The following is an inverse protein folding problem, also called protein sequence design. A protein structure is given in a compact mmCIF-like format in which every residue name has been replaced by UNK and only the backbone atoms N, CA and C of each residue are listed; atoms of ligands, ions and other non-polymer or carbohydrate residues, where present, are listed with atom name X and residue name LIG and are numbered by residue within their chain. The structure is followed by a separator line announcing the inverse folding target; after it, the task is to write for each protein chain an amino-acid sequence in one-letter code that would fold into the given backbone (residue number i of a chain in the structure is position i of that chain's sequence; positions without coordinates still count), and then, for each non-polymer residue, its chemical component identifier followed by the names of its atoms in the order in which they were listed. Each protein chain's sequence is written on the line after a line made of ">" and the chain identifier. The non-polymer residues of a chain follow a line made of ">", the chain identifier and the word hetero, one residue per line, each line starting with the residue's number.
data_IF_137431394399
#
_entry.id   IF_137431394399
#
_cell.length_a   1.000
_cell.length_b   1.000
_cell.length_c   1.000
_cell.angle_alpha   90.00
_cell.angle_beta   90.00
_cell.angle_gamma   90.00
#
_symmetry.space_group_name_H-M   'P 1'
#
loop_
_entity.id
_entity.type
_entity.pdbx_description
1 polymer ?
#
# COMPACT_ATOMS: atom_id res chain seq x y z
N UNK A 1 -30.05 -6.36 -9.61
CA UNK A 1 -29.00 -6.29 -8.75
C UNK A 1 -27.59 -7.37 -9.37
N UNK A 2 -26.55 -6.99 -9.15
CA UNK A 2 -25.40 -7.91 -9.97
C UNK A 2 -25.20 -8.95 -9.12
N UNK A 3 -25.46 -10.12 -9.43
CA UNK A 3 -24.96 -11.21 -8.62
C UNK A 3 -23.75 -11.88 -8.88
N UNK A 4 -22.94 -10.99 -8.22
CA UNK A 4 -21.43 -10.93 -8.03
C UNK A 4 -20.84 -12.61 -8.33
N UNK A 5 -21.22 -13.30 -7.41
CA UNK A 5 -20.88 -14.84 -7.56
C UNK A 5 -20.71 -15.45 -8.60
N UNK A 6 -21.84 -15.08 -9.43
CA UNK A 6 -22.25 -15.36 -11.04
C UNK A 6 -21.13 -15.10 -11.87
N UNK A 7 -20.27 -13.71 -11.62
CA UNK A 7 -19.83 -13.73 -12.90
C UNK A 7 -18.52 -13.89 -12.24
N UNK A 8 -17.80 -14.84 -11.44
CA UNK A 8 -16.49 -15.42 -10.98
C UNK A 8 -16.43 -17.25 -10.60
N UNK A 9 -17.80 -17.40 -10.51
CA UNK A 9 -17.68 -18.99 -10.27
C UNK A 9 -17.58 -20.03 -11.50
N UNK A 10 -17.43 -19.60 -12.69
CA UNK A 10 -17.26 -20.60 -13.46
C UNK A 10 -15.26 -20.65 -14.11
N UNK A 11 -14.41 -19.85 -13.42
CA UNK A 11 -13.22 -19.79 -13.42
C UNK A 11 -12.44 -19.17 -11.76
N UNK A 12 -13.28 -19.09 -10.57
CA UNK A 12 -12.58 -18.80 -9.02
C UNK A 12 -13.30 -19.93 -7.82
N UNK A 13 -12.74 -20.36 -7.15
CA UNK A 13 -12.94 -20.99 -6.67
C UNK A 13 -14.35 -20.46 -5.38
N UNK A 14 -14.68 -21.67 -4.60
CA UNK A 14 -16.04 -20.10 -3.54
C UNK A 14 -15.20 -19.89 -2.69
N UNK A 15 -14.10 -19.91 -2.16
CA UNK A 15 -12.93 -19.75 -1.18
C UNK A 15 -12.50 -18.23 -1.53
N UNK A 16 -12.29 -18.35 -2.90
CA UNK A 16 -11.76 -16.82 -3.52
C UNK A 16 -12.62 -15.58 -3.21
N UNK A 17 -14.55 -15.86 -3.28
CA UNK A 17 -14.98 -14.73 -3.38
C UNK A 17 -15.90 -14.89 -2.16
N UNK A 18 -16.12 -13.50 -1.93
CA UNK A 18 -16.36 -13.01 -0.05
C UNK A 18 -17.22 -11.64 -0.60
N UNK A 19 -18.68 -11.88 -0.45
CA UNK A 19 -19.80 -10.96 -0.30
C UNK A 19 -19.82 -10.12 1.09
N UNK A 20 -19.94 -8.80 1.18
CA UNK A 20 -19.88 -7.94 2.08
C UNK A 20 -18.85 -8.20 2.93
N UNK A 21 -17.81 -7.82 2.65
CA UNK A 21 -16.35 -8.66 3.63
C UNK A 21 -15.78 -7.35 3.89
N UNK A 22 -15.82 -7.35 5.31
CA UNK A 22 -15.43 -6.07 6.26
C UNK A 22 -14.12 -5.78 5.87
N UNK A 23 -13.60 -4.00 5.06
CA UNK A 23 -12.70 -3.53 4.90
C UNK A 23 -11.86 -3.14 5.81
N UNK A 24 -12.17 -3.06 6.73
CA UNK A 24 -11.36 -3.30 7.84
C UNK A 24 -10.70 -4.63 8.66
N UNK A 25 -11.00 -5.60 8.16
CA UNK A 25 -10.41 -6.87 8.25
C UNK A 25 -8.82 -6.54 7.12
N UNK A 26 -9.02 -5.89 6.18
CA UNK A 26 -7.79 -5.83 4.78
C UNK A 26 -6.98 -4.45 5.15
N UNK A 27 -7.20 -3.77 5.68
CA UNK A 27 -6.71 -2.57 6.00
C UNK A 27 -5.86 -2.30 7.26
N UNK A 28 -4.41 -2.37 7.05
CA UNK A 28 -3.61 -1.70 8.70
C UNK A 28 -4.28 -0.70 9.50
N UNK A 29 -4.92 0.13 9.19
CA UNK A 29 -5.71 0.77 10.31
C UNK A 29 -6.87 0.13 11.16
N UNK A 30 -7.58 -1.07 10.44
CA UNK A 30 -8.49 -2.03 10.81
C UNK A 30 -9.59 -1.38 11.03
N UNK A 31 -9.56 -0.35 10.07
CA UNK A 31 -10.82 0.82 9.33
C UNK A 31 -11.61 0.60 7.98
N UNK A 32 -12.71 1.00 7.83
CA UNK A 32 -13.68 -0.19 6.51
C UNK A 32 -14.77 -0.18 6.97
N UNK A 33 -15.77 0.22 6.43
CA UNK A 33 -17.13 -0.33 5.62
C UNK A 33 -17.07 -1.71 4.82
N UNK A 34 -18.01 -2.34 4.61
CA UNK A 34 -17.90 -3.10 3.58
C UNK A 34 -17.90 -3.42 2.10
N UNK A 35 -16.76 -3.74 1.70
CA UNK A 35 -17.33 -4.07 -0.20
C UNK A 35 -18.23 -5.08 -0.78
N UNK A 36 -18.60 -4.84 -1.39
CA UNK A 36 -20.29 -5.25 -2.42
C UNK A 36 -19.71 -6.98 -2.80
N UNK A 37 -18.53 -7.00 -2.87
CA UNK A 37 -18.00 -8.10 -3.29
C UNK A 37 -16.01 -8.33 -2.95
N UNK A 38 -15.65 -9.45 -2.56
CA UNK A 38 -14.20 -9.47 -2.92
C UNK A 38 -13.35 -10.66 -3.45
N UNK A 39 -12.81 -10.41 -4.02
CA UNK A 39 -11.98 -11.50 -4.84
C UNK A 39 -10.71 -11.33 -4.64
N UNK A 40 -9.97 -12.86 -4.62
CA UNK A 40 -9.00 -13.29 -4.48
C UNK A 40 -8.42 -14.18 -5.34
N UNK A 41 -7.63 -13.54 -6.35
CA UNK A 41 -7.30 -14.11 -7.92
C UNK A 41 -5.85 -15.07 -6.84
N UNK A 42 -5.56 -16.41 -7.44
CA UNK A 42 -4.16 -16.59 -7.08
C UNK A 42 -3.13 -16.82 -8.30
N UNK A 43 -3.71 -16.39 -9.37
CA UNK A 43 -2.72 -16.53 -10.61
C UNK A 43 -2.69 -15.28 -11.66
N UNK A 44 -2.17 -14.97 -12.97
CA UNK A 44 -2.02 -13.82 -13.33
C UNK A 44 -3.16 -13.95 -14.53
N UNK A 45 -4.03 -15.21 -14.61
CA UNK A 45 -5.21 -15.49 -15.80
C UNK A 45 -6.12 -15.64 -15.10
N UNK A 46 -6.39 -15.81 -13.83
CA UNK A 46 -7.37 -15.81 -13.03
C UNK A 46 -7.53 -14.14 -12.57
N UNK A 47 -6.57 -13.31 -12.38
CA UNK A 47 -6.51 -11.86 -12.15
C UNK A 47 -7.05 -11.30 -13.60
N UNK A 48 -6.42 -11.66 -14.51
CA UNK A 48 -7.25 -11.22 -16.06
C UNK A 48 -8.56 -11.05 -16.72
N UNK A 49 -8.92 -12.84 -15.90
CA UNK A 49 -10.31 -13.08 -16.16
C UNK A 49 -11.43 -12.01 -15.03
N UNK A 50 -10.89 -11.77 -13.96
CA UNK A 50 -11.84 -10.92 -12.94
C UNK A 50 -11.76 -9.64 -13.45
N UNK A 51 -10.82 -9.19 -14.31
CA UNK A 51 -10.45 -7.75 -14.76
C UNK A 51 -11.59 -7.53 -16.02
N UNK A 52 -11.36 -8.61 -17.05
CA UNK A 52 -12.00 -8.47 -18.40
C UNK A 52 -14.16 -8.43 -17.76
N UNK A 53 -13.86 -8.80 -16.56
CA UNK A 53 -15.42 -9.64 -16.59
C UNK A 53 -16.15 -8.68 -15.51
N UNK A 54 -15.15 -7.99 -14.58
CA UNK A 54 -16.07 -6.59 -13.88
C UNK A 54 -15.61 -5.52 -15.21
N UNK A 55 -14.88 -5.45 -16.08
CA UNK A 55 -15.16 -4.25 -17.05
C UNK A 55 -16.23 -4.48 -18.08
N UNK A 56 -16.56 -6.29 -18.60
CA UNK A 56 -17.77 -6.09 -18.93
C UNK A 56 -19.15 -5.55 -18.89
N UNK A 57 -18.87 -6.29 -17.64
CA UNK A 57 -20.20 -6.17 -16.86
C UNK A 57 -20.77 -4.23 -16.57
N UNK A 58 -19.29 -3.48 -16.74
CA UNK A 58 -19.64 -2.32 -16.25
C UNK A 58 -20.02 -2.28 -14.74
N UNK A 59 -18.74 -3.00 -13.93
CA UNK A 59 -19.19 -3.38 -12.55
C UNK A 59 -18.00 -1.70 -11.89
N UNK A 60 -18.10 -1.12 -11.03
CA UNK A 60 -16.71 -0.74 -10.55
C UNK A 60 -15.81 -1.54 -9.87
N UNK A 61 -14.63 -1.25 -9.60
CA UNK A 61 -14.21 -2.11 -8.78
C UNK A 61 -12.33 -1.44 -8.41
N UNK A 62 -11.92 -1.81 -7.34
CA UNK A 62 -10.84 -1.29 -6.91
C UNK A 62 -9.83 -2.44 -6.35
N UNK A 63 -8.21 -1.83 -6.88
CA UNK A 63 -7.16 -2.76 -6.70
C UNK A 63 -6.70 -2.91 -5.27
N UNK A 64 -6.91 -3.81 -4.39
CA UNK A 64 -5.77 -3.68 -2.72
C UNK A 64 -5.02 -4.69 -3.47
N UNK A 65 -3.94 -4.41 -2.41
CA UNK A 65 -2.42 -4.64 -1.98
C UNK A 65 -2.48 -5.31 -0.71
N UNK A 66 -1.67 -4.83 0.07
CA UNK A 66 -1.56 -5.00 1.41
C UNK A 66 -2.75 -4.18 2.52
N UNK A 67 -3.36 -3.57 1.82
CA UNK A 67 -3.59 -1.72 2.86
C UNK A 67 -3.25 -1.32 3.52
N UNK A 68 -2.11 -0.48 3.22
CA UNK A 68 -1.36 -0.49 4.26
C UNK A 68 -0.98 1.31 4.04
N UNK A 69 -1.32 1.00 3.24
CA UNK A 69 -1.42 3.16 2.63
C UNK A 69 -3.08 3.78 2.55
N UNK A 70 -4.12 2.57 3.03
CA UNK A 70 -5.56 3.02 2.71
C UNK A 70 -6.10 3.62 4.35
N UNK A 71 -7.14 4.16 4.17
CA UNK A 71 -8.25 4.72 4.82
C UNK A 71 -9.79 4.20 3.82
N UNK A 72 -10.37 3.07 4.44
CA UNK A 72 -11.85 3.11 3.63
C UNK A 72 -12.63 3.75 4.81
N UNK A 73 -14.06 4.42 3.63
CA UNK A 73 -15.14 5.11 4.56
C UNK A 73 -15.80 4.09 5.11
N UNK A 74 -16.80 4.70 5.91
CA UNK A 74 -17.79 3.65 7.03
C UNK A 74 -18.93 2.85 5.98
N UNK A 75 -19.39 3.68 4.71
CA UNK A 75 -20.11 2.88 4.20
C UNK A 75 -19.07 1.89 2.90
N UNK A 76 -18.10 1.97 2.91
CA UNK A 76 -17.48 0.42 2.52
C UNK A 76 -17.31 0.73 0.50
N UNK A 77 -16.85 0.02 0.03
CA UNK A 77 -16.61 -0.11 -1.38
C UNK A 77 -17.54 -0.68 -2.68
N UNK A 78 -18.33 0.17 -2.98
CA UNK A 78 -19.49 -0.08 -3.97
C UNK A 78 -18.20 -1.30 -5.08
N UNK A 79 -19.28 -2.03 -5.77
CA UNK A 79 -18.72 -3.00 -7.03
C UNK A 79 -17.63 -4.28 -6.21
N UNK A 80 -16.26 -4.58 -6.80
CA UNK A 80 -15.33 -5.64 -6.90
C UNK A 80 -14.49 -5.32 -5.99
N UNK A 81 -13.82 -5.67 -4.66
CA UNK A 81 -12.26 -5.43 -4.56
C UNK A 81 -11.68 -6.46 -5.40
N UNK A 82 -10.52 -6.41 -5.87
CA UNK A 82 -9.65 -7.41 -6.29
C UNK A 82 -8.33 -7.34 -5.62
N UNK A 83 -8.04 -8.53 -4.60
CA UNK A 83 -6.93 -8.82 -3.83
C UNK A 83 -5.83 -9.47 -4.39
N UNK A 84 -4.82 -8.33 -4.90
CA UNK A 84 -4.02 -9.39 -5.86
C UNK A 84 -2.91 -10.28 -4.58
N UNK A 85 -3.28 -9.70 -2.97
CA UNK A 85 -2.38 -10.36 -2.42
C UNK A 85 -1.83 -11.71 -2.32
N UNK A 86 -2.54 -12.87 -3.32
CA UNK A 86 -2.77 -14.16 -3.36
C UNK A 86 -1.73 -14.45 -4.43
N UNK A 87 -1.05 -13.24 -5.38
CA UNK A 87 -0.37 -13.43 -6.71
C UNK A 87 1.15 -13.65 -5.63
N UNK A 88 1.60 -14.77 -5.55
CA UNK A 88 2.44 -15.34 -4.38
C UNK A 88 3.51 -15.80 -5.17
N UNK A 89 4.59 -15.43 -6.23
CA UNK A 89 5.93 -16.03 -6.73
C UNK A 89 6.72 -14.90 -6.89
N UNK A 90 8.08 -15.36 -6.80
CA UNK A 90 9.75 -14.57 -6.72
C UNK A 90 10.52 -15.83 -7.11
N UNK A 91 10.71 -15.18 -8.34
CA UNK A 91 11.88 -15.83 -9.49
C UNK A 91 13.37 -15.32 -9.39
N UNK A 92 14.46 -15.88 -8.63
CA UNK A 92 15.82 -15.13 -9.29
C UNK A 92 16.45 -15.78 -10.33
N UNK A 93 17.30 -14.45 -11.05
CA UNK A 93 17.42 -14.59 -12.17
C UNK A 93 18.91 -13.71 -12.33
N UNK A 94 20.00 -14.67 -11.49
CA UNK A 94 21.17 -13.29 -11.68
C UNK A 94 21.58 -12.43 -10.44
N UNK A 95 21.87 -10.98 -10.79
CA UNK A 95 21.21 -10.41 -10.17
C UNK A 95 19.67 -9.51 -10.04
N UNK A 96 18.95 -10.40 -10.74
CA UNK A 96 17.31 -9.98 -10.80
C UNK A 96 16.55 -10.79 -9.43
N UNK A 97 15.43 -10.34 -9.26
CA UNK A 97 14.37 -10.79 -8.82
C UNK A 97 13.11 -10.38 -9.79
N UNK A 98 12.33 -11.87 -10.19
CA UNK A 98 11.04 -11.06 -10.31
C UNK A 98 10.26 -11.48 -9.49
N UNK A 99 8.93 -10.74 -9.07
CA UNK A 99 8.03 -11.06 -8.04
C UNK A 99 6.84 -10.23 -8.09
N UNK A 100 6.18 -11.19 -7.94
CA UNK A 100 4.94 -11.26 -8.10
C UNK A 100 3.73 -10.23 -7.06
N UNK A 101 2.98 -8.55 -7.73
CA UNK A 101 2.31 -7.75 -6.79
C UNK A 101 2.01 -8.38 -5.37
N UNK A 102 1.21 -9.40 -5.11
CA UNK A 102 0.72 -9.73 -3.95
C UNK A 102 2.12 -10.29 -2.96
N UNK A 103 3.16 -10.45 -3.27
CA UNK A 103 4.38 -10.69 -2.38
C UNK A 103 4.38 -9.35 -1.31
N UNK A 104 4.66 -9.43 0.21
CA UNK A 104 4.92 -8.53 0.93
C UNK A 104 6.56 -8.36 0.67
N UNK A 105 6.47 -6.87 0.72
CA UNK A 105 8.02 -6.23 0.66
C UNK A 105 9.39 -6.68 1.80
N UNK A 106 8.65 -7.35 2.70
CA UNK A 106 9.45 -8.04 3.68
C UNK A 106 9.81 -9.53 3.40
N UNK A 107 8.96 -9.88 2.63
CA UNK A 107 9.31 -11.54 2.10
C UNK A 107 9.85 -11.07 0.92
N UNK A 108 10.14 -9.78 0.21
CA UNK A 108 10.93 -9.65 -1.25
C UNK A 108 12.27 -9.71 -0.52
N UNK A 109 12.15 -8.55 0.43
CA UNK A 109 13.63 -7.89 0.67
C UNK A 109 14.48 -9.61 1.44
N UNK A 110 13.54 -10.13 1.94
CA UNK A 110 14.65 -11.56 2.75
C UNK A 110 14.79 -12.05 1.87
N UNK A 111 14.20 -12.61 0.50
CA UNK A 111 14.31 -13.45 -1.04
C UNK A 111 15.96 -12.47 -1.36
N UNK A 112 15.67 -11.71 -1.14
CA UNK A 112 16.90 -10.67 -2.20
C UNK A 112 18.09 -10.95 -0.85
N UNK A 113 18.13 -11.03 0.10
CA UNK A 113 19.19 -11.36 0.90
C UNK A 113 19.66 -12.84 0.97
N UNK A 114 18.64 -13.60 0.93
CA UNK A 114 19.21 -15.00 0.68
C UNK A 114 19.78 -15.39 -0.41
N UNK A 115 19.75 -14.32 -1.45
CA UNK A 115 20.52 -14.58 -2.85
C UNK A 115 21.57 -13.95 -2.86
N UNK A 116 22.14 -13.02 -1.59
CA UNK A 116 23.33 -11.96 -1.59
C UNK A 116 23.02 -11.39 -2.35
N UNK A 117 21.96 -10.87 -2.43
CA UNK A 117 21.65 -9.65 -3.51
C UNK A 117 21.23 -8.13 -2.37
N UNK A 118 22.09 -7.26 -2.55
CA UNK A 118 22.09 -5.84 -1.92
C UNK A 118 21.01 -4.89 -2.91
N UNK A 119 20.73 -3.77 -2.10
CA UNK A 119 19.87 -2.82 -2.08
C UNK A 119 18.12 -2.42 -2.27
N UNK A 120 17.96 -3.51 -1.15
CA UNK A 120 16.58 -3.76 -1.08
C UNK A 120 16.33 -3.60 0.68
N UNK A 121 17.36 -3.34 1.45
CA UNK A 121 17.63 -3.23 2.74
C UNK A 121 16.22 -2.31 3.61
N UNK A 122 15.88 -1.15 2.69
CA UNK A 122 14.99 -0.31 2.94
C UNK A 122 13.78 -0.98 3.11
N UNK A 123 13.32 -2.03 2.32
CA UNK A 123 12.00 -2.29 2.01
C UNK A 123 11.70 -3.45 2.93
N UNK A 124 12.78 -3.59 3.58
CA UNK A 124 12.54 -5.05 4.66
C UNK A 124 11.52 -4.71 6.00
N UNK A 125 11.13 -3.41 6.18
CA UNK A 125 10.19 -2.91 7.26
C UNK A 125 9.71 -2.44 6.53
N UNK A 126 9.10 -2.05 5.25
CA UNK A 126 7.72 -0.78 4.65
C UNK A 126 6.85 -2.34 4.75
N UNK A 127 5.31 -1.94 5.44
CA UNK A 127 4.28 -2.70 5.55
C UNK A 127 3.70 -2.60 3.68
N UNK A 128 3.07 -3.75 3.56
CA UNK A 128 2.07 -3.73 2.23
C UNK A 128 2.82 -4.97 1.71
N UNK A 129 2.33 -4.59 0.28
CA UNK A 129 2.66 -5.79 -0.91
C UNK A 129 4.11 -4.96 -2.14
N UNK A 130 4.96 -5.22 -2.42
CA UNK A 130 5.65 -5.13 -3.68
C UNK A 130 5.03 -4.43 -4.82
N UNK A 131 3.80 -4.92 -5.03
CA UNK A 131 3.08 -4.10 -6.16
C UNK A 131 2.37 -2.80 -5.45
N UNK A 132 1.87 -2.66 -4.25
CA UNK A 132 1.93 -1.50 -3.35
C UNK A 132 2.56 -0.49 -3.30
N UNK A 133 4.19 -1.11 -2.83
CA UNK A 133 5.24 -0.66 -2.69
C UNK A 133 5.75 0.32 -4.02
N UNK A 134 5.69 -0.57 -5.41
CA UNK A 134 5.76 -0.34 -7.05
C UNK A 134 4.69 0.63 -7.57
N UNK A 135 3.88 1.10 -6.77
CA UNK A 135 2.43 1.57 -7.00
C UNK A 135 3.22 3.19 -6.51
N UNK A 136 3.31 3.50 -5.29
CA UNK A 136 3.65 4.72 -4.59
C UNK A 136 4.90 4.78 -4.72
N UNK A 137 5.79 4.17 -5.31
CA UNK A 137 6.81 4.41 -5.15
C UNK A 137 7.49 4.53 -3.96
N UNK A 138 7.35 3.68 -3.06
CA UNK A 138 7.72 3.53 -1.36
C UNK A 138 9.21 3.81 -1.58
N UNK A 139 9.40 4.53 0.04
CA UNK A 139 10.75 4.43 0.62
C UNK A 139 10.92 4.79 1.63
N UNK A 140 11.73 4.23 1.75
CA UNK A 140 12.37 4.62 3.25
C UNK A 140 14.18 4.77 3.69
N UNK A 141 14.66 5.23 4.39
CA UNK A 141 16.42 5.34 4.50
C UNK A 141 17.12 5.68 3.53
N UNK A 142 16.98 6.51 2.83
CA UNK A 142 17.21 7.06 1.30
C UNK A 142 17.27 6.35 0.21
N UNK A 143 16.84 4.98 0.63
CA UNK A 143 16.19 4.34 -0.36
C UNK A 143 14.63 4.17 -0.86
N UNK A 144 14.39 3.71 -2.35
CA UNK A 144 12.93 3.57 -2.85
C UNK A 144 12.83 2.77 -3.79
N UNK A 145 11.71 2.76 -4.60
CA UNK A 145 11.24 1.30 -5.72
C UNK A 145 11.88 1.87 -7.07
N UNK A 146 12.12 2.84 -6.86
CA UNK A 146 12.85 3.53 -8.37
C UNK A 146 14.02 3.07 -8.31
N UNK A 147 15.02 3.29 -7.20
CA UNK A 147 16.15 2.56 -6.99
C UNK A 147 16.69 1.30 -8.05
N UNK A 148 15.62 0.61 -7.58
CA UNK A 148 15.79 -0.90 -8.20
C UNK A 148 15.07 -1.59 -8.96
N UNK A 149 13.51 -0.79 -9.14
CA UNK A 149 12.98 -1.38 -10.48
C UNK A 149 13.18 -0.99 -11.45
N UNK A 150 13.49 -2.25 -12.52
CA UNK A 150 14.12 -2.22 -13.86
C UNK A 150 12.83 -2.36 -14.87
N UNK A 151 11.79 -3.05 -14.78
CA UNK A 151 10.68 -2.87 -15.25
C UNK A 151 9.47 -3.97 -14.25
N UNK A 152 8.02 -3.15 -14.94
CA UNK A 152 7.08 -3.57 -14.38
C UNK A 152 6.11 -4.55 -15.38
N UNK A 153 5.51 -5.60 -14.89
CA UNK A 153 4.36 -6.47 -16.03
C UNK A 153 3.13 -5.62 -15.56
N UNK A 154 2.54 -5.59 -16.18
CA UNK A 154 0.94 -4.60 -15.91
C UNK A 154 -0.33 -5.41 -16.65
N UNK A 155 -1.18 -5.58 -16.50
CA UNK A 155 -2.61 -5.77 -16.57
C UNK A 155 -4.07 -4.35 -16.88
N UNK A 156 -3.93 -4.35 -18.41
CA UNK A 156 -5.10 -3.24 -18.86
C UNK A 156 -6.22 -3.61 -18.56
N UNK A 157 -7.70 -3.06 -18.17
CA UNK A 157 -8.71 -3.18 -18.32
C UNK A 157 -9.32 -4.17 -19.36
N UNK A 158 -8.72 -4.54 -20.28
CA UNK A 158 -8.83 -5.64 -21.31
C UNK A 158 -8.66 -6.99 -21.23
N UNK A 159 -7.68 -6.87 -20.02
CA UNK A 159 -7.18 -8.04 -19.74
C UNK A 159 -5.88 -8.38 -20.48
N UNK A 160 -5.61 -7.32 -20.94
CA UNK A 160 -4.02 -7.60 -22.28
C UNK A 160 -3.05 -7.26 -20.94
N UNK A 161 -1.47 -7.76 -21.23
CA UNK A 161 -0.43 -8.06 -19.96
C UNK A 161 0.34 -6.68 -21.22
N UNK A 162 1.07 -5.89 -20.65
CA UNK A 162 2.00 -4.64 -20.97
C UNK A 162 2.99 -5.01 -20.39
N UNK A 163 4.74 -4.76 -20.60
CA UNK A 163 5.84 -4.38 -19.47
C UNK A 163 6.37 -3.14 -20.25
N UNK A 164 6.73 -2.71 -18.75
CA UNK A 164 7.09 -1.06 -19.12
C UNK A 164 8.51 -1.34 -17.92
N UNK A 165 9.23 -0.63 -18.89
CA UNK A 165 11.15 -0.09 -18.56
C UNK A 165 10.95 0.71 -17.71
N UNK A 166 11.89 0.49 -16.93
CA UNK A 166 12.17 2.05 -15.97
C UNK A 166 11.88 3.39 -16.21
N UNK A 167 12.69 3.50 -17.27
CA UNK A 167 12.10 4.91 -17.87
C UNK A 167 10.89 5.50 -18.38
N UNK A 168 9.87 4.61 -18.25
CA UNK A 168 8.52 4.89 -18.82
C UNK A 168 7.53 5.07 -17.47
N UNK A 169 8.18 4.38 -16.35
CA UNK A 169 7.26 4.13 -15.28
C UNK A 169 7.26 5.57 -14.38
N UNK A 170 7.58 6.56 -15.16
CA UNK A 170 7.39 7.93 -14.36
C UNK A 170 7.39 8.12 -12.70
N UNK A 171 8.65 7.35 -12.35
CA UNK A 171 8.71 7.30 -10.73
C UNK A 171 8.93 8.62 -10.16
N UNK A 172 8.10 9.20 -9.45
CA UNK A 172 8.54 10.67 -8.50
C UNK A 172 8.42 10.35 -7.00
N UNK A 173 8.14 11.39 -6.14
CA UNK A 173 8.17 11.22 -4.58
C UNK A 173 6.46 10.91 -4.71
N UNK A 174 6.41 9.49 -4.73
CA UNK A 174 4.87 8.84 -4.20
C UNK A 174 4.22 9.06 -5.41
N UNK A 175 4.49 8.38 -6.44
CA UNK A 175 3.93 8.39 -7.87
C UNK A 175 4.81 7.42 -8.81
N UNK A 176 3.69 7.06 -9.54
CA UNK A 176 4.26 6.21 -10.49
C UNK A 176 3.14 6.41 -11.68
N UNK A 177 3.32 6.05 -12.79
CA UNK A 177 2.77 5.78 -13.98
C UNK A 177 1.13 5.06 -14.04
N UNK A 178 1.10 4.20 -13.08
CA UNK A 178 0.08 3.47 -12.45
C UNK A 178 -1.20 4.02 -12.02
N UNK A 179 -0.32 5.11 -11.59
CA UNK A 179 -1.21 6.28 -10.97
C UNK A 179 -1.99 6.87 -12.04
N UNK A 180 -1.62 7.15 -13.18
CA UNK A 180 -2.09 7.76 -14.27
C UNK A 180 -2.67 7.06 -15.21
N UNK A 181 -2.60 5.84 -15.52
CA UNK A 181 -3.45 4.88 -16.38
C UNK A 181 -4.28 3.89 -16.35
N UNK A 182 -3.95 3.58 -14.52
CA UNK A 182 -4.92 2.69 -14.04
C UNK A 182 -4.46 1.76 -14.75
N UNK A 183 -3.36 0.81 -14.74
CA UNK A 183 -3.24 -0.28 -15.16
C UNK A 183 -3.00 -0.77 -14.04
N UNK A 184 -2.92 -2.26 -13.71
CA UNK A 184 -3.10 -2.92 -12.82
C UNK A 184 -1.56 -3.60 -12.58
N UNK A 185 -0.36 -3.34 -11.36
CA UNK A 185 0.37 -4.05 -11.43
C UNK A 185 0.15 -5.68 -10.83
N UNK A 186 1.29 -6.38 -12.09
CA UNK A 186 0.64 -8.01 -11.71
C UNK A 186 2.00 -8.23 -11.38
N UNK A 187 3.46 -8.18 -11.69
CA UNK A 187 4.96 -8.05 -11.73
C UNK A 187 5.35 -7.06 -11.41
N UNK A 188 6.67 -7.39 -10.71
CA UNK A 188 7.97 -6.41 -11.11
C UNK A 188 9.05 -6.90 -10.93
N UNK A 189 10.04 -6.40 -11.83
CA UNK A 189 11.44 -7.16 -11.63
C UNK A 189 12.66 -5.69 -11.50
N UNK A 190 13.06 -6.27 -10.27
CA UNK A 190 13.64 -5.68 -9.47
C UNK A 190 15.48 -5.61 -10.04
N UNK A 191 16.25 -5.16 -10.00
CA UNK A 191 17.71 -5.35 -10.12
C UNK A 191 18.67 -5.17 -9.00
N UNK A 192 19.08 -5.39 -8.87
CA UNK A 192 20.56 -5.37 -7.39
C UNK A 192 21.39 -5.73 -7.53
N UNK A 193 22.50 -5.48 -6.52
CA UNK A 193 24.22 -5.83 -6.57
C UNK A 193 24.47 -6.76 -5.84
N UNK A 194 25.25 -7.62 -6.11
CA UNK A 194 25.93 -9.09 -4.91
C UNK A 194 26.24 -8.29 -4.19
N UNK A 195 26.08 -8.73 -2.99
CA UNK A 195 26.40 -8.28 -1.55
C UNK A 195 26.79 -9.42 -0.52
N UNK A 196 27.44 -8.93 0.84
CA UNK A 196 27.24 -10.09 1.55
C UNK A 196 26.09 -10.11 2.49
N UNK A 197 25.58 -11.31 2.70
CA UNK A 197 24.79 -11.82 3.10
C UNK A 197 24.60 -10.88 4.41
N UNK A 198 25.44 -11.37 5.48
CA UNK A 198 26.01 -10.83 6.82
C UNK A 198 25.51 -9.56 6.80
N UNK A 199 26.17 -8.82 6.10
CA UNK A 199 25.78 -7.28 5.59
C UNK A 199 24.66 -6.57 5.16
N UNK A 200 24.13 -7.30 4.82
CA UNK A 200 22.77 -7.23 4.41
C UNK A 200 21.87 -7.45 5.18
N UNK A 201 21.98 -8.28 5.57
CA UNK A 201 21.29 -9.10 7.38
C UNK A 201 21.47 -8.12 8.23
N UNK A 202 22.50 -7.36 8.53
CA UNK A 202 22.75 -6.35 10.00
C UNK A 202 22.05 -4.72 9.29
N UNK A 203 22.41 -4.76 8.25
CA UNK A 203 21.44 -3.79 7.84
C UNK A 203 19.80 -3.22 7.91
N UNK A 204 19.17 -4.55 7.33
CA UNK A 204 17.97 -4.80 7.40
C UNK A 204 17.75 -4.53 9.21
N UNK A 205 18.14 -5.41 9.73
CA UNK A 205 17.79 -5.44 11.28
C UNK A 205 17.69 -4.17 11.69
N UNK A 206 19.11 -3.42 11.78
CA UNK A 206 19.08 -1.66 12.31
C UNK A 206 18.32 -0.43 11.52
N UNK A 207 17.45 -1.50 10.19
CA UNK A 207 16.41 -0.48 9.83
C UNK A 207 15.30 -0.96 10.42
N UNK A 208 15.08 -2.22 10.67
CA UNK A 208 13.69 -2.50 11.39
C UNK A 208 14.09 -1.99 13.11
N UNK A 209 15.08 -1.62 13.72
CA UNK A 209 15.48 -1.46 15.21
C UNK A 209 14.92 -0.09 14.73
N UNK A 210 15.73 0.81 14.09
CA UNK A 210 15.07 2.11 13.83
C UNK A 210 13.71 2.82 13.90
N UNK A 211 12.83 1.39 13.04
CA UNK A 211 11.42 1.82 12.61
C UNK A 211 11.01 1.39 13.93
N UNK A 212 11.22 0.47 14.56
CA UNK A 212 10.51 -0.30 16.05
C UNK A 212 10.76 0.92 17.07
N UNK A 213 11.75 1.80 17.14
CA UNK A 213 12.12 2.84 17.80
C UNK A 213 11.43 4.13 17.88
N UNK A 214 10.74 4.55 16.55
CA UNK A 214 10.73 5.60 16.32
C UNK A 214 9.20 5.72 15.70
N UNK A 215 8.81 4.79 15.05
CA UNK A 215 7.11 4.42 14.73
C UNK A 215 6.39 3.37 15.27
N UNK A 216 4.64 3.66 15.82
CA UNK A 216 3.60 2.89 16.80
C UNK A 216 3.47 1.65 15.89
N UNK A 217 4.16 0.90 15.57
CA UNK A 217 4.10 -0.38 15.30
C UNK A 217 3.12 -1.53 15.61
N UNK A 218 3.20 -1.06 17.18
CA UNK A 218 2.35 -1.33 18.19
C UNK A 218 1.20 -1.34 17.78
N UNK A 219 0.90 -0.14 17.35
CA UNK A 219 -0.69 0.50 17.04
C UNK A 219 -1.13 -0.07 15.52
N UNK A 220 -2.48 0.11 15.24
CA UNK A 220 -3.27 0.03 13.47
C UNK A 220 -2.93 1.49 12.73
N UNK A 221 -2.15 1.31 12.18
CA UNK A 221 -1.68 2.80 11.08
C UNK A 221 -1.58 2.65 9.92
N UNK A 222 -1.78 3.66 8.80
CA UNK A 222 -1.20 3.74 7.87
C UNK A 222 -0.28 3.90 7.46
N UNK A 223 1.07 4.27 8.21
CA UNK A 223 2.54 5.37 8.08
C UNK A 223 1.92 6.24 8.65
N UNK A 224 2.87 7.13 7.67
CA UNK A 224 2.82 8.38 8.07
C UNK A 224 1.34 9.06 6.95
N UNK A 225 0.62 9.70 7.57
CA UNK A 225 -0.94 10.40 7.11
C UNK A 225 -0.27 11.57 6.46
N UNK A 226 0.52 12.32 6.07
CA UNK A 226 0.73 13.42 5.63
C UNK A 226 2.09 13.16 4.64
N UNK A 227 1.85 13.75 3.35
CA UNK A 227 2.81 14.16 2.75
C UNK A 227 3.80 15.07 3.29
N UNK A 228 4.98 14.87 2.86
CA UNK A 228 6.13 16.20 3.54
C UNK A 228 6.34 17.22 2.60
N UNK A 229 5.65 18.50 3.15
CA UNK A 229 5.48 19.71 2.68
C UNK A 229 7.35 20.04 2.21
N UNK A 230 7.92 20.55 1.02
CA UNK A 230 8.97 21.54 0.99
C UNK A 230 9.44 22.41 1.80
N UNK A 231 10.88 21.92 3.08
CA UNK A 231 11.19 22.38 3.53
C UNK A 231 10.54 22.46 5.23
N UNK A 232 9.35 21.34 5.47
CA UNK A 232 9.40 20.93 6.52
C UNK A 232 9.33 19.24 7.17
N UNK A 233 9.30 19.25 7.81
CA UNK A 233 8.75 18.19 9.02
C UNK A 233 7.54 18.18 9.33
N UNK A 234 6.31 16.47 8.77
CA UNK A 234 5.21 16.82 9.57
C UNK A 234 5.01 16.58 10.60
N UNK A 235 5.65 15.81 11.12
CA UNK A 235 5.80 15.40 12.77
C UNK A 235 6.59 16.24 13.66
N UNK A 236 7.05 17.46 13.11
CA UNK A 236 8.27 17.88 14.18
C UNK A 236 6.70 19.41 14.35
N UNK A 237 5.99 19.47 12.94
CA UNK A 237 5.16 20.65 13.45
C UNK A 237 3.97 20.40 14.28
N UNK A 238 3.44 19.07 14.09
CA UNK A 238 2.46 18.19 14.61
C UNK A 238 2.60 18.60 16.28
N UNK A 239 4.25 18.07 16.72
CA UNK A 239 4.74 17.98 17.88
C UNK A 239 5.04 19.26 18.81
N UNK A 240 5.67 20.07 17.69
CA UNK A 240 5.53 21.81 18.61
C UNK A 240 4.53 22.22 18.22
N UNK A 241 3.15 22.03 18.00
CA UNK A 241 1.97 22.53 18.28
C UNK A 241 0.92 21.51 19.81
N UNK A 242 2.34 20.75 20.05
CA UNK A 242 1.70 20.16 21.32
C UNK A 242 0.65 18.89 20.73
N UNK A 243 0.06 18.96 19.62
CA UNK A 243 -0.92 17.79 19.42
C UNK A 243 -0.70 16.33 19.50
N UNK A 244 0.54 15.49 19.80
CA UNK A 244 0.78 14.53 20.19
C UNK A 244 -0.50 14.06 21.10
N UNK A 245 -0.96 12.94 21.02
CA UNK A 245 -2.23 12.13 21.76
C UNK A 245 -3.54 12.75 21.66
N UNK A 246 -3.52 14.01 20.62
CA UNK A 246 -5.01 14.50 20.85
C UNK A 246 -5.95 13.68 19.44
N UNK A 247 -6.86 13.91 20.00
CA UNK A 247 -8.15 12.34 19.76
C UNK A 247 -8.94 12.68 19.43
N UNK A 248 -10.22 12.80 18.28
CA UNK A 248 -11.35 12.23 17.72
C UNK A 248 -11.93 10.91 17.80
N UNK A 249 -12.86 10.58 18.80
CA UNK A 249 -13.52 9.45 18.96
C UNK A 249 -11.68 8.50 19.84
N UNK A 250 -12.02 7.45 18.55
CA UNK A 250 -10.70 6.01 18.90
C UNK A 250 -9.76 6.59 17.91
N UNK A 251 -9.73 7.55 17.26
CA UNK A 251 -9.03 8.37 15.98
C UNK A 251 -7.67 9.55 17.09
N UNK A 252 -6.34 9.10 16.84
CA UNK A 252 -5.43 9.90 17.52
C UNK A 252 -4.53 10.11 16.80
N UNK A 253 -3.65 11.07 17.39
CA UNK A 253 -1.77 11.57 16.86
C UNK A 253 -1.10 10.30 18.01
N UNK A 254 -0.54 9.66 17.25
CA UNK A 254 0.36 9.29 18.21
C UNK A 254 1.61 9.51 18.97
N UNK A 255 2.02 9.01 20.04
CA UNK A 255 2.37 9.55 21.04
C UNK A 255 3.95 9.66 20.70
N UNK A 256 4.00 8.67 20.00
CA UNK A 256 5.85 7.98 19.68
C UNK A 256 5.71 9.00 18.47
N UNK A 257 5.30 9.03 17.91
CA UNK A 257 5.42 9.69 16.21
C UNK A 257 4.20 10.60 16.03
N UNK A 258 4.47 11.80 15.83
CA UNK A 258 3.08 12.67 15.70
C UNK A 258 3.03 12.84 13.94
N UNK A 259 3.65 12.35 12.95
CA UNK A 259 3.24 12.11 12.22
C UNK A 259 2.58 10.60 11.61
N UNK A 260 1.92 10.23 12.64
CA UNK A 260 1.70 8.88 12.30
C UNK A 260 -0.41 9.27 13.10
N UNK A 261 -1.41 8.89 12.14
CA UNK A 261 -2.38 9.09 13.12
C UNK A 261 -2.71 7.33 13.23
N UNK A 262 -2.96 6.72 14.32
CA UNK A 262 -3.58 5.68 14.59
C UNK A 262 -5.12 5.36 15.15
N UNK A 263 -5.46 4.18 15.00
CA UNK A 263 -6.72 3.67 15.59
C UNK A 263 -6.07 3.12 16.99
N UNK A 264 -6.79 3.58 18.14
CA UNK A 264 -6.79 3.42 19.55
C UNK A 264 -7.34 2.58 19.89
N UNK A 265 -8.42 2.42 19.31
CA UNK A 265 -9.71 1.43 19.80
C UNK A 265 -10.12 0.97 18.52
N UNK A 266 -11.58 1.28 18.13
CA UNK A 266 -12.57 1.23 17.29
C UNK A 266 -13.00 2.66 16.54
N UNK A 267 -11.64 3.10 15.85
CA UNK A 267 -12.37 4.35 15.22
C UNK A 267 -13.06 4.33 13.86
N UNK A 268 -13.41 5.09 13.90
CA UNK A 268 -14.18 4.81 11.97
C UNK A 268 -13.89 6.00 11.16
N UNK A 269 -13.51 5.85 9.88
CA UNK A 269 -13.24 6.91 9.21
C UNK A 269 -13.85 7.89 9.43
N UNK A 270 -15.21 8.33 9.81
CA UNK A 270 -15.58 9.61 10.23
C UNK A 270 -14.29 10.35 11.24
N UNK A 271 -14.19 9.70 12.36
CA UNK A 271 -13.20 9.71 13.74
C UNK A 271 -11.71 10.56 12.87
N UNK A 272 -11.43 9.98 11.97
CA UNK A 272 -10.29 9.98 11.05
C UNK A 272 -10.04 10.62 9.98
N UNK A 273 -10.97 11.07 10.08
CA UNK A 273 -11.29 12.36 8.72
C UNK A 273 -11.14 13.38 9.43
N UNK A 274 -12.00 13.62 10.23
CA UNK A 274 -12.36 14.39 11.46
C UNK A 274 -11.00 14.96 12.20
N UNK A 275 -10.18 13.89 12.31
CA UNK A 275 -9.03 13.91 12.57
C UNK A 275 -8.15 15.04 11.65
N UNK A 276 -7.52 14.20 10.87
CA UNK A 276 -7.02 14.88 9.74
C UNK A 276 -7.51 16.35 9.25
N UNK A 277 -8.84 16.51 8.95
CA UNK A 277 -8.79 18.17 8.81
C UNK A 277 -8.74 18.88 9.78
N UNK A 278 -9.09 18.83 11.64
CA UNK A 278 -8.46 19.62 12.08
C UNK A 278 -6.70 19.64 12.15
N UNK A 279 -6.25 18.46 12.00
CA UNK A 279 -4.86 18.71 12.19
C UNK A 279 -4.28 19.79 10.84
N UNK A 280 -4.97 19.43 9.83
CA UNK A 280 -4.98 20.15 8.69
C UNK A 280 -5.28 21.79 9.32
N UNK A 281 -6.50 21.99 9.53
CA UNK A 281 -6.71 23.53 10.04
C UNK A 281 -5.41 23.95 10.64
N UNK A 282 -4.98 23.14 11.84
CA UNK A 282 -4.48 23.87 12.78
C UNK A 282 -2.88 24.28 12.24
N UNK A 283 -2.41 23.49 11.33
CA UNK A 283 -0.98 23.14 10.67
C UNK A 283 -0.66 24.93 9.85
N UNK A 284 -2.10 24.72 9.17
CA UNK A 284 -2.21 26.32 7.99
C UNK A 284 -2.41 27.37 9.36
N UNK A 285 -3.21 27.45 9.84
CA UNK A 285 -3.52 28.60 10.88
C UNK A 285 -1.63 28.92 11.80
N UNK A 286 -0.90 27.68 11.82
CA UNK A 286 0.19 27.72 12.50
C UNK A 286 1.21 28.39 11.99
N UNK A 287 1.51 27.51 11.33
CA UNK A 287 2.92 27.88 9.49
C UNK A 287 2.54 28.48 8.15
N UNK A 288 1.15 28.18 8.38
CA UNK A 288 1.04 28.61 7.01
C UNK A 288 0.87 27.51 5.59
N UNK A 289 1.17 26.12 6.13
CA UNK A 289 1.37 25.13 5.06
C UNK A 289 -0.32 24.29 5.02
N UNK A 290 -0.16 24.01 4.19
CA UNK A 290 -1.25 23.22 3.47
C UNK A 290 -1.03 22.00 3.59
N UNK A 291 -1.34 20.71 4.57
CA UNK A 291 -0.87 19.67 4.60
C UNK A 291 -1.97 18.52 3.52
N UNK A 292 -0.95 18.02 2.38
CA UNK A 292 -2.09 16.79 1.49
C UNK A 292 -1.87 15.23 2.59
N UNK A 293 -2.72 14.53 2.44
CA UNK A 293 -2.45 13.45 2.84
C UNK A 293 -1.74 12.40 2.09
N UNK A 294 -1.17 11.70 2.27
CA UNK A 294 -0.15 10.62 1.64
C UNK A 294 -1.02 9.14 1.91
N UNK A 295 -2.04 8.98 2.80
CA UNK A 295 -2.74 7.96 2.37
C UNK A 295 -3.84 8.00 1.98
N UNK A 296 -4.21 7.39 1.27
CA UNK A 296 -5.38 7.27 -0.14
C UNK A 296 -6.57 6.91 0.88
N UNK A 297 -8.06 7.95 0.51
CA UNK A 297 -9.19 7.53 0.96
C UNK A 297 -10.45 7.10 -0.06
N UNK A 298 -10.65 6.18 0.32
CA UNK A 298 -11.72 5.29 -0.86
C UNK A 298 -12.22 4.73 -0.20
N UNK A 299 -13.67 4.60 -1.15
CA UNK A 299 -14.98 4.38 -0.62
C UNK A 299 -16.21 5.08 -0.99
N UNK A 300 -17.13 5.08 -0.82
CA UNK A 300 -18.88 5.55 -0.70
C UNK A 300 -18.92 6.66 0.59
N UNK A 301 -18.73 7.52 0.31
CA UNK A 301 -19.17 9.06 0.70
C UNK A 301 -20.43 8.34 1.82
#
# INVERSE_FOLDING_TARGET
>A
MVAYTELFSSFLRRNQIKLNEPMSRHTTFGIGGAADCFVMPETIEELQKVIVEVTKANVPFFILGGGANLLVRDKGIRGVVIYTGRLQSIIHEGNRLRVAAGVSTAKAAKAAMEHGLSGMEFAAGIPGTIGGAAYMNAGAYNGEMADIVVSVLSCNQNGQLSVYNKSKLHYDYRHSLFMENGEIIVEITVELAPGNIHDIEVMMEEFNRRRRMKQPLEKKSAGSTFKRPAGYFVGQMIEEMGLKGFAVGDAKVSMKHAGFLINDGHASCTDMMNLISEIKRRVFDGYGVELMTEVQIVGEE
#
